data_IF_713060956288
#
_entry.id   IF_713060956288
#
_cell.length_a   1.000
_cell.length_b   1.000
_cell.length_c   1.000
_cell.angle_alpha   90.00
_cell.angle_beta   90.00
_cell.angle_gamma   90.00
#
_symmetry.space_group_name_H-M   'P 1'
#
loop_
_entity.id
_entity.type
_entity.pdbx_description
1 polymer ?
#
# COMPACT_ATOMS: atom_id res chain seq x y z
N UNK A 1 24.21 -9.70 9.71
CA UNK A 1 22.85 -9.68 10.40
C UNK A 1 22.19 -9.00 10.28
N UNK A 2 21.57 -7.84 9.07
CA UNK A 2 20.99 -6.92 9.17
C UNK A 2 19.51 -6.67 10.32
N UNK A 3 19.92 -5.97 11.49
CA UNK A 3 18.78 -5.91 12.28
C UNK A 3 17.67 -5.70 11.27
N UNK A 4 16.61 -6.58 11.75
CA UNK A 4 14.98 -6.52 10.63
C UNK A 4 14.47 -4.68 10.95
N UNK A 5 14.03 -4.03 10.62
CA UNK A 5 13.40 -2.91 10.35
C UNK A 5 13.04 -2.66 11.56
N UNK A 6 13.10 -1.74 12.44
CA UNK A 6 11.98 -1.53 13.66
C UNK A 6 10.98 -1.32 13.59
N UNK A 7 10.06 -1.90 14.63
CA UNK A 7 8.64 -1.96 14.19
C UNK A 7 8.56 -0.23 14.40
N UNK A 8 9.33 0.58 15.41
CA UNK A 8 8.68 1.59 15.70
C UNK A 8 8.63 3.00 15.22
N UNK A 9 9.23 2.83 13.61
CA UNK A 9 9.09 3.40 12.49
C UNK A 9 7.47 3.73 11.54
N UNK A 10 7.24 2.34 11.43
CA UNK A 10 5.69 1.97 11.07
C UNK A 10 4.56 3.26 11.25
N UNK A 11 4.33 3.46 12.56
CA UNK A 11 3.55 4.45 12.85
C UNK A 11 3.70 6.09 12.14
N UNK A 12 5.44 6.17 12.21
CA UNK A 12 5.52 7.37 11.23
C UNK A 12 5.44 7.20 9.91
N UNK A 13 5.61 6.36 9.53
CA UNK A 13 5.48 6.14 8.02
C UNK A 13 3.56 5.87 8.12
N UNK A 14 2.76 5.54 8.45
CA UNK A 14 1.24 5.20 8.27
C UNK A 14 0.73 7.10 8.44
N UNK A 15 1.63 7.54 9.48
CA UNK A 15 0.92 9.10 9.40
C UNK A 15 1.59 9.90 8.30
N UNK A 16 2.81 9.45 7.72
CA UNK A 16 3.88 10.12 6.57
C UNK A 16 2.48 9.89 5.07
N UNK A 17 2.31 8.71 5.04
CA UNK A 17 1.48 8.46 4.23
C UNK A 17 0.18 8.98 3.48
N UNK A 18 -0.74 8.94 5.34
CA UNK A 18 -2.05 9.97 5.38
C UNK A 18 -1.85 11.39 5.20
N UNK A 19 -0.89 11.90 5.71
CA UNK A 19 -0.40 13.51 5.10
C UNK A 19 -0.23 13.80 3.76
N UNK A 20 0.64 12.91 3.39
CA UNK A 20 0.78 13.08 2.29
C UNK A 20 -0.77 12.74 0.96
N UNK A 21 -1.02 11.98 1.41
CA UNK A 21 -2.54 11.44 0.56
C UNK A 21 -3.37 12.55 0.63
N UNK A 22 -3.29 13.10 1.42
CA UNK A 22 -4.63 14.70 1.88
C UNK A 22 -3.47 16.11 1.28
N UNK A 23 -2.17 16.03 1.48
CA UNK A 23 -1.54 16.74 0.01
C UNK A 23 -1.99 16.51 -1.04
N UNK A 24 -1.76 15.81 -1.00
CA UNK A 24 -2.15 15.05 -3.10
C UNK A 24 -3.85 15.70 -3.31
N UNK A 25 -4.52 15.25 -2.46
CA UNK A 25 -6.47 15.75 -2.55
C UNK A 25 -6.02 17.21 -2.59
N UNK A 26 -5.47 17.69 -1.87
CA UNK A 26 -5.24 19.36 -1.75
C UNK A 26 -4.97 20.18 -2.99
N UNK A 27 -4.10 19.35 -3.83
CA UNK A 27 -3.33 19.89 -5.10
C UNK A 27 -3.88 19.27 -6.35
N UNK A 28 -5.26 18.95 -5.90
CA UNK A 28 -5.97 18.86 -6.96
C UNK A 28 -5.86 17.44 -7.94
N UNK A 29 -5.29 16.42 -7.20
CA UNK A 29 -4.91 15.30 -8.37
C UNK A 29 -5.60 13.66 -7.51
N UNK A 30 -6.39 13.68 -6.71
CA UNK A 30 -7.08 13.18 -6.00
C UNK A 30 -8.15 12.76 -6.89
N UNK A 31 -9.04 11.46 -7.04
CA UNK A 31 -10.43 10.73 -7.68
C UNK A 31 -10.92 9.60 -6.71
N UNK A 32 -12.57 9.86 -7.00
CA UNK A 32 -13.05 9.30 -6.29
C UNK A 32 -12.62 7.86 -5.90
N UNK A 33 -12.11 6.95 -7.15
CA UNK A 33 -11.93 5.93 -7.21
C UNK A 33 -10.61 5.82 -6.09
N UNK A 34 -10.12 6.80 -5.51
CA UNK A 34 -8.59 6.67 -4.96
C UNK A 34 -8.97 6.62 -3.63
N UNK A 35 -9.92 7.68 -3.22
CA UNK A 35 -11.10 8.09 -2.25
C UNK A 35 -11.41 6.48 -1.45
N UNK A 36 -11.97 5.81 -2.34
CA UNK A 36 -12.69 4.83 -2.33
C UNK A 36 -11.78 3.21 -1.91
N UNK A 37 -10.29 3.52 -2.50
CA UNK A 37 -9.58 2.97 -1.78
C UNK A 37 -9.03 3.00 -0.46
N UNK A 38 -8.73 4.30 -0.29
CA UNK A 38 -8.20 4.77 0.81
C UNK A 38 -9.04 4.73 2.32
N UNK A 39 -10.63 4.79 1.66
CA UNK A 39 -11.44 4.48 2.60
C UNK A 39 -11.49 2.73 3.23
N UNK A 40 -11.96 2.16 2.15
CA UNK A 40 -11.90 0.58 2.48
C UNK A 40 -10.63 -0.03 2.82
N UNK A 41 -9.37 0.84 2.84
CA UNK A 41 -8.51 -0.03 3.46
C UNK A 41 -7.99 0.78 4.85
N UNK A 42 -8.44 1.85 5.09
CA UNK A 42 -9.14 2.59 6.64
C UNK A 42 -9.72 2.10 7.50
N UNK A 43 -11.15 1.76 6.71
CA UNK A 43 -11.68 0.57 7.32
C UNK A 43 -11.26 -0.57 7.77
N UNK A 44 -10.26 -1.57 7.70
CA UNK A 44 -9.26 -2.53 7.69
C UNK A 44 -8.37 -2.21 8.77
N UNK A 45 -7.82 -0.79 9.16
CA UNK A 45 -6.70 -0.47 10.18
C UNK A 45 -5.71 0.04 9.03
N UNK A 46 -5.54 0.00 7.53
CA UNK A 46 -4.55 0.11 7.01
C UNK A 46 -4.63 1.69 6.33
N UNK A 47 -3.14 2.10 5.99
CA UNK A 47 -3.05 3.27 5.27
C UNK A 47 -2.99 3.31 4.11
N UNK A 48 -3.29 4.02 3.49
CA UNK A 48 -2.58 4.42 1.61
C UNK A 48 -2.61 5.13 1.22
N UNK A 49 -1.96 5.71 -0.01
CA UNK A 49 -1.76 6.66 -1.03
C UNK A 49 -1.92 6.32 -2.20
N UNK A 50 -2.45 7.06 -2.87
CA UNK A 50 -2.13 7.54 -4.00
C UNK A 50 -0.84 7.01 -4.76
N UNK A 51 -0.56 6.74 -6.22
CA UNK A 51 0.83 6.70 -6.39
C UNK A 51 1.25 6.61 -7.71
N UNK A 52 2.42 7.57 -8.10
CA UNK A 52 2.42 7.96 -9.53
C UNK A 52 1.23 9.62 -9.63
N UNK A 53 0.65 9.88 -10.70
CA UNK A 53 0.17 10.65 -11.35
C UNK A 53 -1.17 11.56 -10.71
N UNK A 54 -2.03 10.57 -10.31
CA UNK A 54 -3.45 10.71 -9.39
C UNK A 54 -4.24 10.38 -10.51
N UNK A 55 -5.48 11.11 -10.37
CA UNK A 55 -6.41 11.43 -11.44
C UNK A 55 -7.11 10.12 -11.49
N UNK A 56 -6.96 8.59 -11.00
CA UNK A 56 -7.16 7.27 -10.41
C UNK A 56 -5.90 6.33 -10.46
N UNK A 57 -5.63 5.59 -11.63
CA UNK A 57 -4.26 4.59 -11.36
C UNK A 57 -4.55 3.83 -10.29
N UNK A 58 -3.50 4.17 -9.84
CA UNK A 58 -3.09 2.98 -8.81
C UNK A 58 -2.65 3.53 -7.44
N UNK A 59 -2.58 2.92 -6.17
CA UNK A 59 -2.62 2.71 -4.67
C UNK A 59 -1.52 2.31 -4.04
N UNK A 60 -0.83 2.56 -2.85
CA UNK A 60 -0.29 1.54 -2.36
C UNK A 60 -0.78 1.79 -0.93
N UNK A 61 -0.53 1.18 -0.34
CA UNK A 61 -1.42 0.68 0.95
C UNK A 61 0.07 -0.24 2.19
N UNK A 62 0.09 0.45 3.01
CA UNK A 62 1.12 -0.35 4.14
C UNK A 62 0.68 -1.39 4.57
N UNK A 63 1.53 -2.61 4.63
CA UNK A 63 1.65 -3.64 5.71
C UNK A 63 2.45 -3.97 6.10
N UNK A 64 1.92 -3.10 7.76
CA UNK A 64 2.72 -3.66 9.04
C UNK A 64 3.44 -5.20 8.82
N UNK A 65 4.48 -5.25 9.89
CA UNK A 65 4.84 -6.78 10.17
C UNK A 65 4.10 -7.81 10.73
N UNK A 66 3.86 -7.28 11.78
CA UNK A 66 2.24 -7.48 12.73
C UNK A 66 1.05 -7.38 11.78
N UNK A 67 0.59 -7.15 10.84
CA UNK A 67 -0.57 -7.43 10.17
C UNK A 67 -0.74 -8.44 10.40
N UNK A 68 -2.29 -8.67 10.35
CA UNK A 68 -2.48 -10.35 10.46
C UNK A 68 -3.07 -10.19 9.05
N UNK A 69 -2.79 -11.58 8.62
CA UNK A 69 -2.83 -12.24 7.25
C UNK A 69 -4.24 -12.05 7.12
N UNK A 70 -5.42 -12.37 7.88
CA UNK A 70 -6.91 -11.74 7.68
C UNK A 70 -7.44 -10.71 7.55
N UNK A 71 -6.64 -9.72 7.72
CA UNK A 71 -6.89 -8.15 7.61
C UNK A 71 -6.45 -8.17 6.19
N UNK A 72 -5.35 -8.48 5.60
CA UNK A 72 -4.68 -8.51 4.17
C UNK A 72 -5.81 -9.18 3.29
N UNK A 73 -5.61 -10.40 3.91
CA UNK A 73 -7.15 -11.37 2.86
C UNK A 73 -8.76 -10.13 2.53
N UNK A 74 -9.01 -9.50 3.66
CA UNK A 74 -9.96 -8.76 4.29
C UNK A 74 -10.19 -7.55 2.94
N UNK A 75 -9.40 -7.19 3.49
CA UNK A 75 -8.90 -5.71 2.17
C UNK A 75 -8.53 -6.25 0.93
N UNK A 76 -7.70 -6.93 0.70
CA UNK A 76 -8.40 -7.45 -1.06
C UNK A 76 -9.33 -7.87 -1.64
N UNK A 77 -10.25 -8.40 -0.73
CA UNK A 77 -11.54 -9.20 -0.96
C UNK A 77 -12.52 -7.67 -0.97
N UNK A 78 -12.58 -7.07 0.03
CA UNK A 78 -13.07 -5.80 -0.50
C UNK A 78 -12.95 -4.85 -1.28
N UNK A 79 -11.64 -4.60 -1.53
CA UNK A 79 -10.95 -3.56 -2.94
C UNK A 79 -11.58 -4.29 -4.48
N UNK A 80 -11.76 -6.30 -4.45
CA UNK A 80 -11.93 -6.23 -5.65
C UNK A 80 -13.27 -6.63 -5.78
N UNK A 81 -13.86 -6.48 -4.94
CA UNK A 81 -15.48 -6.27 -4.58
C UNK A 81 -15.96 -5.18 -5.48
N UNK A 82 -15.27 -4.10 -5.28
CA UNK A 82 -15.29 -2.48 -5.90
C UNK A 82 -14.90 -2.37 -7.18
N UNK A 83 -14.30 -3.98 -8.00
CA UNK A 83 -14.02 -3.92 -9.35
C UNK A 83 -12.46 -3.95 -9.66
N UNK A 84 -11.65 -3.67 -8.37
CA UNK A 84 -10.05 -3.51 -8.49
C UNK A 84 -9.41 -4.03 -8.39
N UNK A 85 -8.10 -4.09 -9.16
CA UNK A 85 -6.77 -5.34 -8.87
C UNK A 85 -6.20 -5.03 -8.08
N UNK A 86 -5.68 -6.12 -7.00
CA UNK A 86 -4.93 -6.11 -5.88
C UNK A 86 -3.83 -6.76 -6.34
N UNK A 87 -2.98 -6.44 -5.89
CA UNK A 87 -1.26 -7.30 -5.71
C UNK A 87 -1.08 -7.20 -4.23
N UNK A 88 -0.49 -8.22 -3.25
CA UNK A 88 0.20 -8.14 -2.12
C UNK A 88 2.12 -8.16 -2.61
N UNK A 89 2.59 -7.53 -2.52
CA UNK A 89 3.99 -7.41 -2.93
C UNK A 89 5.05 -6.38 -1.94
N UNK A 90 6.34 -6.47 -1.82
CA UNK A 90 7.40 -5.61 -1.31
C UNK A 90 7.55 -4.54 -2.07
N UNK A 91 7.69 -3.00 -1.47
CA UNK A 91 8.62 -2.24 -1.63
C UNK A 91 10.14 -2.52 -1.19
N UNK A 92 11.19 -1.82 -2.69
CA UNK A 92 12.58 -1.71 -2.27
C UNK A 92 13.20 -3.26 -2.44
N UNK A 93 12.80 -3.79 -3.22
CA UNK A 93 12.84 -5.27 -4.03
C UNK A 93 14.32 -4.88 -4.60
N UNK A 94 15.05 -6.03 -5.08
CA UNK A 94 16.47 -6.36 -5.56
C UNK A 94 15.94 -5.48 -7.07
N UNK A 95 17.34 -5.23 -7.35
CA UNK A 95 16.97 -4.18 -9.14
C UNK A 95 17.43 -5.06 -9.72
N UNK A 96 18.62 -5.33 -11.11
CA UNK A 96 18.57 -6.39 -12.13
C UNK A 96 19.39 -7.81 -11.49
N UNK A 97 19.02 -9.04 -11.18
CA UNK A 97 18.96 -10.03 -11.18
C UNK A 97 19.68 -11.27 -11.89
N UNK A 98 20.44 -11.66 -12.19
CA UNK A 98 20.91 -12.94 -12.53
C UNK A 98 20.47 -14.17 -12.12
N UNK A 99 19.28 -14.83 -13.02
CA UNK A 99 18.62 -16.35 -12.09
C UNK A 99 19.10 -17.43 -13.26
N UNK A 100 19.85 -18.01 -12.27
CA UNK A 100 19.90 -19.78 -12.88
C UNK A 100 18.55 -20.54 -13.01
N UNK A 101 18.80 -21.35 -13.82
CA UNK A 101 18.07 -22.23 -14.01
C UNK A 101 17.07 -23.38 -13.23
N UNK A 102 18.15 -23.41 -12.04
CA UNK A 102 17.87 -24.25 -11.13
C UNK A 102 17.74 -22.97 -9.52
N UNK A 103 16.97 -21.85 -10.00
CA UNK A 103 16.90 -20.89 -8.55
C UNK A 103 15.19 -20.61 -9.26
N UNK A 104 14.70 -20.96 -10.31
CA UNK A 104 12.91 -21.18 -10.53
C UNK A 104 12.57 -21.93 -10.04
#
# INVERSE_FOLDING_TARGET
MADGPSQDHYPVLEELIDINQHHLSVIGVGHPSLDRVCQLTAERGLHSKLTGAGGGGCAITLLRPDTAPSVVGAAIGDLSSCGFECWETDIGAPGILVHSLSSL
#
